data_IF_869808096404
#
_entry.id   IF_869808096404
#
_cell.length_a   1.000
_cell.length_b   1.000
_cell.length_c   1.000
_cell.angle_alpha   90.00
_cell.angle_beta   90.00
_cell.angle_gamma   90.00
#
_symmetry.space_group_name_H-M   'P 1'
#
loop_
_entity.id
_entity.type
_entity.pdbx_description
1 polymer ?
#
# COMPACT_ATOMS: atom_id res chain seq x y z
N UNK A 1 16.94 -0.17 10.00
CA UNK A 1 16.94 1.40 8.59
C UNK A 1 18.07 1.10 7.62
N UNK A 2 17.32 1.39 6.13
CA UNK A 2 19.04 2.00 5.72
C UNK A 2 19.00 3.51 4.92
N UNK A 3 20.23 4.12 4.81
CA UNK A 3 19.96 5.12 4.16
C UNK A 3 19.79 5.16 2.24
N UNK A 4 20.08 6.45 2.06
CA UNK A 4 20.17 6.48 0.68
C UNK A 4 20.59 5.49 -0.27
N UNK A 5 21.99 5.05 0.38
CA UNK A 5 23.25 4.25 -0.35
C UNK A 5 23.06 2.85 -0.03
N UNK A 6 21.90 2.70 1.20
CA UNK A 6 21.44 1.12 1.00
C UNK A 6 22.14 0.61 2.36
N UNK A 7 22.81 1.71 3.10
CA UNK A 7 23.86 1.20 4.54
C UNK A 7 22.92 0.76 5.45
N UNK A 8 22.69 0.14 6.49
CA UNK A 8 21.75 -0.38 7.66
C UNK A 8 22.72 0.51 8.06
N UNK A 9 21.71 1.93 9.13
CA UNK A 9 22.02 2.78 9.85
C UNK A 9 21.05 2.76 11.28
N UNK A 10 20.44 1.95 11.16
CA UNK A 10 19.43 1.44 12.36
C UNK A 10 18.62 0.16 12.19
N UNK A 11 18.48 -0.30 13.31
CA UNK A 11 17.38 -1.40 13.65
C UNK A 11 16.99 -1.37 15.29
N UNK A 12 15.82 -2.33 14.78
CA UNK A 12 14.74 -2.38 16.33
C UNK A 12 14.23 -3.89 16.42
N UNK A 13 15.85 -4.46 17.50
CA UNK A 13 15.73 -5.74 17.37
C UNK A 13 14.81 -5.77 18.73
N UNK A 14 14.85 -4.65 19.56
CA UNK A 14 14.03 -5.29 20.54
C UNK A 14 12.26 -5.27 20.40
N UNK A 15 11.88 -5.30 18.98
CA UNK A 15 10.34 -5.47 18.25
C UNK A 15 10.43 -6.90 17.87
N UNK A 16 11.42 -8.08 17.53
CA UNK A 16 11.58 -9.57 17.18
C UNK A 16 10.67 -10.01 17.93
N UNK A 17 10.92 -9.92 19.19
CA UNK A 17 9.96 -11.11 19.96
C UNK A 17 8.26 -10.34 20.21
N UNK A 18 7.97 -9.04 19.47
CA UNK A 18 6.54 -8.28 19.06
C UNK A 18 5.96 -9.05 17.73
N UNK A 19 6.85 -9.31 16.94
CA UNK A 19 6.79 -9.92 15.71
C UNK A 19 6.65 -11.15 14.80
N UNK A 20 7.67 -11.94 16.23
CA UNK A 20 7.72 -13.32 16.49
C UNK A 20 6.74 -14.06 17.32
N UNK A 21 5.43 -13.74 17.34
CA UNK A 21 4.51 -14.15 18.61
C UNK A 21 3.77 -15.25 17.92
N UNK A 22 3.52 -15.11 16.83
CA UNK A 22 2.73 -16.49 15.83
C UNK A 22 4.12 -17.06 14.74
N UNK A 23 3.82 -18.45 15.20
CA UNK A 23 4.58 -19.05 13.89
C UNK A 23 4.45 -18.91 12.41
N UNK A 24 4.27 -17.65 11.76
CA UNK A 24 3.71 -17.51 10.58
C UNK A 24 4.48 -17.45 9.38
N UNK A 25 5.97 -17.24 9.92
CA UNK A 25 6.99 -17.41 8.79
C UNK A 25 6.96 -16.20 7.86
N UNK A 26 5.79 -15.27 8.49
CA UNK A 26 5.84 -13.74 7.45
C UNK A 26 5.89 -12.52 8.72
N UNK A 27 6.84 -11.80 8.63
CA UNK A 27 6.84 -10.48 9.36
C UNK A 27 5.33 -9.44 8.74
N UNK A 28 5.49 -8.23 9.11
CA UNK A 28 4.38 -7.28 8.75
C UNK A 28 4.54 -6.88 7.54
N UNK A 29 3.10 -6.53 7.10
CA UNK A 29 2.61 -6.52 5.76
C UNK A 29 3.06 -5.34 4.98
N UNK A 30 2.91 -4.42 5.86
CA UNK A 30 3.04 -2.80 5.33
C UNK A 30 3.76 -1.75 6.19
N UNK A 31 4.74 -0.87 5.43
CA UNK A 31 5.12 -0.34 6.94
C UNK A 31 4.88 1.50 6.19
N UNK A 32 4.21 2.18 6.67
CA UNK A 32 3.99 3.44 6.07
C UNK A 32 4.44 4.74 6.95
N UNK A 33 4.70 6.32 6.53
CA UNK A 33 4.51 7.42 7.92
C UNK A 33 3.72 7.80 7.11
N UNK A 34 2.91 8.62 7.55
CA UNK A 34 1.35 9.45 7.26
C UNK A 34 2.02 11.24 6.95
N UNK A 35 2.06 11.25 5.64
CA UNK A 35 2.55 12.54 4.86
C UNK A 35 2.18 13.90 6.11
N UNK A 36 1.24 13.69 6.94
CA UNK A 36 0.44 14.84 7.36
C UNK A 36 1.29 14.77 9.23
N UNK A 37 1.63 13.38 9.54
CA UNK A 37 1.64 13.43 10.62
C UNK A 37 3.39 14.17 11.22
N UNK A 38 3.18 15.30 12.32
CA UNK A 38 4.45 15.95 12.73
C UNK A 38 5.51 15.34 12.82
N UNK A 39 5.10 13.99 13.55
CA UNK A 39 6.12 13.10 14.71
C UNK A 39 6.64 11.96 13.95
N UNK A 40 6.26 12.18 12.62
CA UNK A 40 6.74 11.45 11.81
C UNK A 40 6.33 9.65 11.99
N UNK A 41 5.27 9.39 12.94
CA UNK A 41 5.20 7.88 13.36
C UNK A 41 5.35 7.08 12.28
N UNK A 42 5.71 6.13 12.30
CA UNK A 42 5.92 4.73 11.59
C UNK A 42 4.47 4.03 12.18
N UNK A 43 3.88 3.54 10.94
CA UNK A 43 3.00 2.52 11.29
C UNK A 43 3.33 1.59 10.54
N UNK A 44 3.09 0.55 11.39
CA UNK A 44 3.15 -0.69 10.79
C UNK A 44 1.73 -1.71 10.95
N UNK A 45 1.23 -2.16 9.68
CA UNK A 45 0.07 -3.70 9.57
C UNK A 45 0.46 -4.66 9.51
N UNK A 46 0.19 -5.23 10.32
CA UNK A 46 0.58 -6.76 10.59
C UNK A 46 -0.70 -7.50 10.15
N UNK A 47 -0.88 -8.49 9.35
CA UNK A 47 -1.82 -9.18 8.72
C UNK A 47 -2.04 -10.68 9.70
N UNK A 48 -0.88 -10.88 10.22
CA UNK A 48 -0.52 -11.74 10.70
C UNK A 48 -1.34 -12.07 12.27
N UNK A 49 -0.46 -10.93 12.66
CA UNK A 49 -0.91 -10.69 14.09
C UNK A 49 -2.53 -10.01 14.41
N UNK A 50 -3.04 -9.59 13.26
CA UNK A 50 -4.12 -8.88 13.20
C UNK A 50 -4.15 -7.53 14.12
N UNK A 51 -3.00 -6.92 13.70
CA UNK A 51 -2.89 -5.56 14.35
C UNK A 51 -2.35 -4.48 13.61
N UNK A 52 -2.16 -3.57 14.08
CA UNK A 52 -1.72 -2.09 13.68
C UNK A 52 -0.80 -1.81 14.75
N UNK A 53 0.42 -1.13 14.25
CA UNK A 53 0.65 -0.28 15.40
C UNK A 53 1.64 0.52 14.88
N UNK A 54 1.60 1.70 15.82
CA UNK A 54 2.40 2.96 15.38
C UNK A 54 3.54 3.41 16.47
N UNK A 55 4.46 3.78 16.17
CA UNK A 55 6.04 3.72 16.61
C UNK A 55 6.74 5.01 16.33
N UNK A 56 7.09 5.63 17.43
CA UNK A 56 8.38 6.78 17.21
C UNK A 56 9.36 6.28 16.11
N UNK A 57 9.68 7.09 15.76
CA UNK A 57 10.98 7.26 14.47
C UNK A 57 12.35 6.39 15.41
N UNK A 58 12.51 6.24 16.89
CA UNK A 58 13.29 5.55 17.28
C UNK A 58 13.19 4.13 17.33
N UNK A 59 11.89 3.70 17.40
CA UNK A 59 10.90 2.54 17.63
C UNK A 59 10.80 2.19 18.69
N UNK A 60 10.16 3.34 19.56
CA UNK A 60 9.32 3.15 20.96
C UNK A 60 7.85 3.15 20.68
N UNK A 61 7.14 1.94 20.91
CA UNK A 61 5.67 1.39 20.30
C UNK A 61 5.30 2.88 21.39
N UNK A 62 3.66 3.44 20.48
CA UNK A 62 2.61 4.72 20.81
C UNK A 62 1.62 4.37 20.69
N UNK A 63 1.27 3.70 20.29
CA UNK A 63 -0.31 3.11 20.05
C UNK A 63 -0.17 1.81 19.40
N UNK A 64 -1.08 0.94 19.59
CA UNK A 64 -1.57 -0.11 18.60
C UNK A 64 -3.42 -0.54 19.26
N UNK A 65 -3.49 -0.73 17.71
CA UNK A 65 -5.14 -1.59 17.46
C UNK A 65 -5.17 -2.98 17.08
N UNK A 66 -6.36 -3.89 17.50
CA UNK A 66 -6.70 -4.55 17.30
C UNK A 66 -6.04 -5.64 18.91
N UNK A 67 -6.07 -7.16 18.66
CA UNK A 67 -5.94 -7.91 19.24
C UNK A 67 -4.89 -9.33 18.83
N UNK A 68 -3.70 -9.47 19.70
CA UNK A 68 -2.57 -10.29 19.30
C UNK A 68 -3.30 -11.37 18.61
N UNK A 69 -3.17 -12.13 17.41
CA UNK A 69 -3.95 -13.35 17.19
C UNK A 69 -5.41 -13.48 17.29
N UNK A 70 -6.22 -12.09 17.33
CA UNK A 70 -8.14 -12.66 17.34
C UNK A 70 -8.14 -11.75 16.19
N UNK A 71 -9.01 -12.63 15.44
CA UNK A 71 -10.02 -11.98 14.01
C UNK A 71 -11.23 -11.63 14.51
N UNK A 72 -11.49 -10.17 13.94
CA UNK A 72 -12.70 -9.70 14.13
C UNK A 72 -13.24 -8.38 13.09
N UNK A 73 -14.33 -8.51 12.92
CA UNK A 73 -14.82 -7.42 12.43
C UNK A 73 -15.76 -6.60 13.20
N UNK A 74 -15.06 -5.84 14.48
CA UNK A 74 -15.24 -4.63 15.37
C UNK A 74 -14.96 -3.85 15.14
N UNK A 75 -14.95 -3.02 15.41
CA UNK A 75 -14.28 -1.54 15.42
C UNK A 75 -13.11 -1.13 15.65
N UNK A 76 -11.98 -1.70 16.87
CA UNK A 76 -10.94 -2.14 16.99
C UNK A 76 -10.49 -3.63 16.77
N UNK A 77 -10.74 -4.31 16.19
CA UNK A 77 -10.52 -5.54 15.83
C UNK A 77 -10.72 -6.04 14.12
N UNK A 78 -9.85 -6.51 13.82
CA UNK A 78 -9.42 -6.34 12.47
C UNK A 78 -9.47 -8.25 11.75
N UNK A 79 -9.43 -8.63 10.52
CA UNK A 79 -8.96 -9.55 10.05
C UNK A 79 -8.11 -9.62 8.82
N UNK A 80 -7.06 -9.69 9.05
CA UNK A 80 -5.66 -9.86 8.48
C UNK A 80 -5.62 -8.48 7.99
N UNK A 81 -5.61 -6.78 8.57
CA UNK A 81 -5.06 -6.17 7.83
C UNK A 81 -4.19 -6.30 6.96
N UNK A 82 -3.93 -4.96 5.44
CA UNK A 82 -3.10 -4.80 4.66
C UNK A 82 -2.53 -3.37 4.45
N UNK A 83 -3.37 -2.56 4.70
CA UNK A 83 -2.54 -1.20 4.12
C UNK A 83 -3.48 -0.12 4.99
N UNK A 84 -2.82 0.95 4.76
CA UNK A 84 -3.14 2.23 5.19
C UNK A 84 -3.23 3.56 4.46
N UNK A 85 -3.84 4.53 4.33
CA UNK A 85 -4.01 5.96 3.36
C UNK A 85 -4.90 7.09 4.77
N UNK A 86 -3.95 8.49 4.93
CA UNK A 86 -4.37 9.61 5.21
C UNK A 86 -5.01 10.51 4.93
N UNK A 87 -6.10 10.91 5.71
CA UNK A 87 -6.33 12.91 4.99
C UNK A 87 -5.45 13.70 5.36
N UNK A 88 -5.75 14.58 4.94
CA UNK A 88 -4.31 15.92 5.36
C UNK A 88 -5.01 16.02 6.97
N UNK A 89 -6.31 15.95 7.26
CA UNK A 89 -6.64 16.47 8.47
C UNK A 89 -6.66 15.26 9.74
N UNK A 90 -6.04 14.16 9.45
CA UNK A 90 -5.39 12.92 10.35
C UNK A 90 -6.51 12.32 10.29
N UNK A 91 -7.62 12.27 9.65
CA UNK A 91 -8.33 11.08 9.41
C UNK A 91 -7.79 10.05 8.28
N UNK A 92 -7.99 8.84 8.66
CA UNK A 92 -6.92 7.62 8.00
C UNK A 92 -8.23 6.85 7.68
N UNK A 93 -7.40 5.56 7.03
CA UNK A 93 -8.43 4.23 6.23
C UNK A 93 -7.42 3.28 6.39
N UNK A 94 -8.30 2.09 6.59
CA UNK A 94 -7.14 1.06 7.13
C UNK A 94 -8.01 -0.14 6.12
N UNK A 95 -7.34 -0.61 4.96
CA UNK A 95 -8.19 -1.60 4.64
C UNK A 95 -7.75 -3.29 5.60
N UNK A 96 -8.65 -3.72 5.83
CA UNK A 96 -9.03 -5.06 6.28
C UNK A 96 -9.13 -5.92 5.29
N UNK A 97 -7.59 -6.94 4.48
CA UNK A 97 -8.09 -7.23 3.43
C UNK A 97 -8.27 -8.84 2.96
N UNK A 98 -7.46 -9.69 3.54
CA UNK A 98 -7.28 -10.69 3.28
C UNK A 98 -8.35 -11.44 4.03
N UNK A 99 -8.84 -11.30 5.38
CA UNK A 99 -10.45 -12.06 5.93
C UNK A 99 -11.27 -11.09 6.49
N UNK A 100 -11.21 -9.63 6.69
CA UNK A 100 -12.29 -8.71 6.86
C UNK A 100 -13.35 -8.48 5.50
N UNK A 101 -12.23 -8.42 4.40
CA UNK A 101 -13.32 -7.73 3.29
C UNK A 101 -13.61 -6.16 3.13
N UNK A 102 -13.40 -5.60 4.11
CA UNK A 102 -13.79 -4.14 4.36
C UNK A 102 -12.69 -2.80 3.98
N UNK A 103 -12.96 -1.54 4.50
CA UNK A 103 -12.28 -0.45 4.47
C UNK A 103 -13.13 -0.11 5.84
N UNK A 104 -11.94 0.54 6.60
CA UNK A 104 -12.49 1.42 7.91
C UNK A 104 -12.12 2.59 8.38
N UNK A 105 -12.56 3.88 8.47
CA UNK A 105 -12.89 4.64 8.74
C UNK A 105 -12.28 5.10 10.19
N UNK A 106 -10.93 5.74 9.88
CA UNK A 106 -10.68 6.35 11.24
C UNK A 106 -10.59 7.98 11.61
N UNK A 107 -10.94 8.62 12.59
CA UNK A 107 -10.69 10.14 13.23
C UNK A 107 -8.99 10.11 13.14
N UNK A 108 -8.86 11.08 14.01
CA UNK A 108 -7.53 11.50 13.95
C UNK A 108 -7.38 11.45 15.14
N UNK A 109 -8.13 10.86 16.09
CA UNK A 109 -8.02 10.58 17.55
C UNK A 109 -8.23 9.20 17.92
N UNK A 110 -8.05 8.21 16.78
CA UNK A 110 -8.26 7.16 16.42
C UNK A 110 -9.95 6.71 17.14
N UNK A 111 -10.96 6.97 17.00
CA UNK A 111 -11.83 6.64 16.73
C UNK A 111 -12.61 5.85 15.75
N UNK A 112 -13.15 4.98 15.80
CA UNK A 112 -14.08 4.36 14.59
C UNK A 112 -14.89 5.35 14.13
N UNK A 113 -15.21 5.36 13.01
CA UNK A 113 -16.18 6.26 11.97
C UNK A 113 -17.18 5.09 11.23
N UNK A 114 -16.94 4.44 10.66
CA UNK A 114 -17.69 3.67 10.09
C UNK A 114 -16.83 2.32 9.00
N UNK A 115 -17.09 1.64 9.00
CA UNK A 115 -16.63 0.73 7.44
C UNK A 115 -17.54 0.13 6.38
N UNK A 116 -17.06 -0.30 5.43
CA UNK A 116 -17.81 -0.67 4.14
C UNK A 116 -17.07 -1.77 3.36
N UNK A 117 -17.82 -2.65 2.63
CA UNK A 117 -18.02 -3.51 1.89
C UNK A 117 -17.99 -5.14 2.18
N UNK A 118 -17.78 -6.02 1.95
CA UNK A 118 -18.17 -7.34 2.28
C UNK A 118 -17.55 -8.27 1.18
N UNK A 119 -18.02 -9.29 2.10
CA UNK A 119 -17.91 -10.72 0.63
C UNK A 119 -18.51 -10.61 -1.06
N UNK A 120 -18.21 -11.47 -2.27
CA UNK A 120 -19.39 -11.47 -3.10
C UNK A 120 -20.38 -12.04 -2.90
N UNK A 121 -21.72 -11.69 -3.13
CA UNK A 121 -23.20 -12.12 -3.33
C UNK A 121 -22.58 -13.22 -4.40
N UNK A 122 -22.01 -12.63 -5.64
CA UNK A 122 -22.27 -13.91 -6.73
C UNK A 122 -20.96 -13.26 -6.88
N UNK A 123 -19.72 -14.95 -6.51
CA UNK A 123 -18.21 -14.79 -6.46
C UNK A 123 -18.03 -14.30 -8.06
N UNK A 124 -18.73 -14.81 -9.15
CA UNK A 124 -18.14 -14.59 -10.59
C UNK A 124 -18.77 -13.57 -10.92
N UNK A 125 -19.58 -12.65 -10.68
CA UNK A 125 -20.03 -11.53 -10.89
C UNK A 125 -19.78 -10.26 -9.99
N UNK A 126 -18.73 -9.84 -8.98
CA UNK A 126 -18.70 -9.15 -7.87
C UNK A 126 -18.83 -7.46 -8.14
N UNK A 127 -20.00 -6.90 -7.58
CA UNK A 127 -20.22 -5.87 -7.82
C UNK A 127 -19.64 -4.63 -6.80
N UNK A 128 -19.56 -3.43 -7.03
CA UNK A 128 -19.35 -2.15 -6.06
C UNK A 128 -19.57 -2.99 -4.70
N UNK A 129 -18.29 -2.59 -3.60
CA UNK A 129 -18.27 -2.48 -2.24
C UNK A 129 -18.02 -4.34 -2.35
N UNK A 130 -18.07 -4.95 -3.23
CA UNK A 130 -17.96 -6.37 -2.66
C UNK A 130 -16.39 -6.64 -3.04
N UNK A 131 -15.34 -7.65 -2.61
CA UNK A 131 -14.13 -8.03 -2.23
C UNK A 131 -13.96 -9.34 -2.32
N UNK A 132 -12.95 -9.36 -2.84
CA UNK A 132 -11.85 -10.69 -2.79
C UNK A 132 -10.80 -10.44 -1.48
N UNK A 133 -9.91 -9.45 -2.62
CA UNK A 133 -9.37 -9.32 -1.37
C UNK A 133 -8.43 -7.66 -1.09
N UNK A 134 -9.06 -6.98 -0.78
CA UNK A 134 -8.68 -5.72 -0.73
C UNK A 134 -7.04 -5.38 0.32
N UNK A 135 -6.52 -5.12 -0.43
CA UNK A 135 -5.09 -5.51 -0.34
C UNK A 135 -4.32 -3.78 -0.31
N UNK A 136 -4.91 -2.76 -0.88
CA UNK A 136 -3.57 -1.65 -0.99
C UNK A 136 -4.74 -0.58 -1.23
N UNK A 137 -4.57 1.10 -0.54
CA UNK A 137 -5.14 1.80 -0.65
C UNK A 137 -4.50 3.21 -0.72
N UNK A 138 -4.51 3.77 -1.22
CA UNK A 138 -3.61 5.21 -1.67
C UNK A 138 -5.45 6.51 -2.10
N UNK A 139 -4.88 7.39 -1.77
CA UNK A 139 -5.91 8.64 -1.82
C UNK A 139 -5.28 10.18 -3.16
N UNK A 140 -6.38 10.21 -3.85
CA UNK A 140 -5.51 11.52 -4.85
C UNK A 140 -5.89 12.57 -3.85
N UNK A 141 -5.02 13.75 -4.90
CA UNK A 141 -5.23 15.67 -4.16
C UNK A 141 -6.60 15.61 -4.19
N UNK A 142 -7.81 15.06 -4.87
CA UNK A 142 -9.20 15.76 -4.69
C UNK A 142 -10.39 14.72 -3.94
N UNK A 143 -9.20 14.00 -2.99
CA UNK A 143 -9.59 13.20 -1.57
C UNK A 143 -10.91 11.91 -1.96
N UNK A 144 -10.44 11.64 -3.11
CA UNK A 144 -10.74 10.12 -3.79
C UNK A 144 -9.28 8.90 -3.44
N UNK A 145 -10.51 7.69 -2.85
CA UNK A 145 -9.65 6.70 -2.07
C UNK A 145 -10.04 5.88 -3.36
N UNK A 146 -8.32 5.24 -3.89
CA UNK A 146 -8.53 4.25 -4.72
C UNK A 146 -7.92 3.18 -4.25
N UNK A 147 -8.53 2.04 -4.23
CA UNK A 147 -8.47 0.51 -3.13
C UNK A 147 -8.56 -0.57 -4.40
N UNK A 148 -7.01 -1.07 -4.24
CA UNK A 148 -7.15 -2.62 -4.75
C UNK A 148 -7.89 -3.56 -4.07
N UNK A 149 -8.95 -4.30 -5.28
CA UNK A 149 -9.32 -5.72 -5.01
C UNK A 149 -8.38 -6.41 -5.48
N UNK A 150 -6.85 -7.28 -5.52
CA UNK A 150 -6.27 -7.75 -5.50
C UNK A 150 -6.98 -9.32 -6.16
N UNK A 151 -7.75 -9.55 -5.64
CA UNK A 151 -8.38 -11.20 -6.10
C UNK A 151 -9.29 -10.97 -7.11
N UNK A 152 -9.48 -9.47 -7.44
CA UNK A 152 -10.72 -9.35 -8.99
C UNK A 152 -9.85 -8.70 -9.99
N UNK A 153 -8.56 -8.33 -9.69
CA UNK A 153 -7.77 -7.67 -10.64
C UNK A 153 -7.87 -6.45 -10.36
N UNK A 154 -8.74 -5.68 -9.64
CA UNK A 154 -9.35 -4.38 -10.30
C UNK A 154 -9.51 -3.41 -9.14
N UNK A 155 -9.40 -2.48 -9.29
CA UNK A 155 -9.61 -0.81 -8.98
C UNK A 155 -10.76 -0.66 -8.73
N UNK A 156 -11.50 -0.23 -7.16
CA UNK A 156 -12.41 0.40 -7.18
C UNK A 156 -12.08 1.97 -6.23
N UNK A 157 -12.89 3.09 -6.77
CA UNK A 157 -13.03 4.14 -6.07
C UNK A 157 -13.93 4.61 -5.16
N UNK A 158 -13.87 5.07 -4.62
CA UNK A 158 -14.93 6.11 -3.34
C UNK A 158 -14.42 7.41 -3.24
N UNK A 159 -15.37 7.73 -2.50
CA UNK A 159 -14.87 9.39 -1.77
C UNK A 159 -14.72 8.74 -0.26
N UNK A 160 -14.33 9.99 0.47
CA UNK A 160 -14.21 10.04 2.04
C UNK A 160 -15.13 9.46 2.63
N UNK A 161 -16.39 9.27 2.40
CA UNK A 161 -17.21 8.90 3.01
C UNK A 161 -17.67 7.23 2.39
N UNK A 162 -16.88 6.81 1.58
CA UNK A 162 -17.16 5.39 1.37
C UNK A 162 -18.34 5.43 0.11
N UNK A 163 -18.53 6.16 -0.35
CA UNK A 163 -20.22 6.41 -1.27
C UNK A 163 -19.13 5.47 -2.54
N UNK A 164 -19.56 4.90 -3.35
CA UNK A 164 -18.58 4.08 -4.43
C UNK A 164 -18.68 5.16 -5.55
N UNK A 165 -18.09 5.65 -6.05
CA UNK A 165 -17.71 6.20 -7.33
C UNK A 165 -17.67 5.40 -8.62
N UNK A 166 -16.46 5.02 -8.91
CA UNK A 166 -16.16 3.66 -10.42
C UNK A 166 -15.16 2.66 -9.98
N UNK A 167 -15.29 1.90 -10.71
CA UNK A 167 -14.24 0.71 -10.99
C UNK A 167 -13.92 0.45 -12.28
N UNK A 168 -12.58 -0.48 -12.67
CA UNK A 168 -12.02 -0.53 -13.90
C UNK A 168 -10.98 -1.83 -13.37
N UNK A 169 -10.89 -2.57 -14.21
CA UNK A 169 -9.94 -3.61 -14.24
C UNK A 169 -8.31 -2.74 -14.47
N UNK A 170 -7.43 -3.69 -13.73
CA UNK A 170 -6.22 -3.44 -13.57
C UNK A 170 -5.39 -4.17 -14.23
N UNK A 171 -5.27 -3.99 -15.81
CA UNK A 171 -4.77 -4.35 -16.63
C UNK A 171 -3.82 -3.41 -17.93
N UNK A 172 -2.81 -4.79 -18.40
CA UNK A 172 -2.27 -4.01 -19.96
C UNK A 172 -3.27 -4.28 -21.14
N UNK A 173 -3.56 -3.61 -21.89
CA UNK A 173 -4.56 -3.91 -23.28
C UNK A 173 -3.41 -4.92 -23.82
N UNK A 174 -2.31 -4.61 -24.00
CA UNK A 174 -1.38 -6.23 -25.24
C UNK A 174 -1.38 -7.42 -24.63
N UNK A 175 -1.93 -7.37 -23.43
CA UNK A 175 -1.62 -8.69 -22.49
C UNK A 175 -2.90 -9.39 -22.59
N UNK A 176 -2.68 -10.84 -23.04
CA UNK A 176 -3.66 -11.77 -23.51
C UNK A 176 -4.57 -11.81 -22.24
N UNK A 177 -5.80 -12.39 -22.41
CA UNK A 177 -7.18 -11.88 -21.92
C UNK A 177 -6.93 -13.15 -20.28
N UNK A 178 -6.39 -13.88 -20.65
CA UNK A 178 -6.20 -15.10 -19.42
C UNK A 178 -4.86 -14.94 -19.21
N UNK A 179 -3.93 -13.40 -19.26
CA UNK A 179 -2.71 -13.13 -18.52
C UNK A 179 -3.02 -12.94 -16.78
N UNK A 180 -2.55 -14.31 -15.51
CA UNK A 180 -2.42 -13.92 -14.57
C UNK A 180 -1.67 -12.67 -13.98
N UNK A 181 -2.65 -12.06 -12.83
CA UNK A 181 -2.45 -10.56 -12.72
C UNK A 181 -2.74 -11.01 -10.88
N UNK A 182 -1.66 -10.24 -10.49
CA UNK A 182 -2.03 -9.89 -8.86
C UNK A 182 -1.33 -8.85 -8.27
N UNK A 183 -2.13 -7.58 -8.21
CA UNK A 183 -1.54 -6.42 -7.81
C UNK A 183 -1.52 -6.26 -7.03
N UNK A 184 -0.63 -5.97 -6.26
CA UNK A 184 -0.29 -5.99 -4.69
C UNK A 184 0.17 -4.61 -3.80
N UNK A 185 0.68 -3.86 -4.76
CA UNK A 185 0.55 -2.31 -4.28
C UNK A 185 1.02 -1.44 -5.28
N UNK A 186 -0.19 0.00 -4.54
CA UNK A 186 0.28 1.10 -5.51
C UNK A 186 0.22 2.10 -4.47
N UNK A 187 1.07 3.60 -5.45
CA UNK A 187 1.12 5.16 -5.00
C UNK A 187 0.03 5.70 -6.10
N UNK A 188 -0.34 6.88 -5.72
CA UNK A 188 -0.41 7.77 -6.61
C UNK A 188 0.51 9.17 -6.23
N UNK A 189 1.03 9.78 -7.51
CA UNK A 189 2.16 10.58 -6.99
C UNK A 189 2.04 11.72 -7.73
N UNK A 190 2.49 12.74 -7.46
CA UNK A 190 2.39 14.09 -7.17
C UNK A 190 1.43 14.76 -8.51
N UNK A 191 1.83 14.15 -9.82
CA UNK A 191 1.13 14.46 -10.79
C UNK A 191 -0.36 13.59 -11.50
N UNK A 192 -0.72 13.03 -10.59
CA UNK A 192 -1.77 12.26 -10.10
C UNK A 192 -2.31 11.24 -10.97
N UNK A 193 -0.72 10.47 -11.18
CA UNK A 193 -0.78 9.29 -11.45
C UNK A 193 -0.63 8.01 -10.71
N UNK A 194 -1.44 6.84 -11.19
CA UNK A 194 -1.30 5.69 -10.46
C UNK A 194 -0.17 4.70 -10.72
N UNK A 195 0.73 4.16 -9.80
CA UNK A 195 1.35 3.14 -10.17
C UNK A 195 1.57 1.95 -9.59
N UNK A 196 1.07 1.07 -10.24
CA UNK A 196 0.71 -0.23 -9.49
C UNK A 196 1.68 -1.48 -9.51
N UNK A 197 2.07 -2.39 -8.51
CA UNK A 197 2.93 -3.59 -8.83
C UNK A 197 2.07 -4.38 -9.14
N UNK A 198 2.68 -5.69 -10.46
CA UNK A 198 1.92 -6.85 -10.72
C UNK A 198 2.82 -8.13 -10.80
N UNK A 199 2.36 -8.74 -9.32
CA UNK A 199 3.27 -9.68 -9.23
C UNK A 199 3.70 -10.68 -10.33
N UNK A 200 2.81 -11.58 -10.75
CA UNK A 200 2.82 -12.32 -11.52
C UNK A 200 3.91 -12.30 -12.96
N UNK A 201 3.46 -10.93 -13.49
CA UNK A 201 4.10 -10.22 -14.96
C UNK A 201 5.41 -9.50 -14.54
N UNK A 202 5.76 -9.46 -13.33
CA UNK A 202 6.54 -8.48 -12.50
C UNK A 202 6.95 -7.53 -13.57
N UNK A 203 6.24 -6.58 -12.86
CA UNK A 203 5.95 -5.36 -13.73
C UNK A 203 5.40 -3.87 -12.85
N UNK A 204 5.55 -3.24 -13.11
CA UNK A 204 5.17 -1.91 -12.68
C UNK A 204 4.23 -0.94 -13.69
N UNK A 205 3.21 -1.05 -13.48
CA UNK A 205 2.04 -0.14 -14.41
C UNK A 205 1.65 0.89 -13.96
N UNK A 206 2.01 2.10 -15.09
CA UNK A 206 1.24 3.30 -15.15
C UNK A 206 -0.32 3.89 -15.03
N UNK A 207 -1.28 3.91 -14.36
CA UNK A 207 -2.46 4.93 -14.77
C UNK A 207 -2.58 5.99 -14.93
N UNK A 208 -3.68 6.51 -15.24
CA UNK A 208 -4.23 7.65 -14.91
C UNK A 208 -5.30 7.68 -13.79
N UNK A 209 -6.07 8.91 -13.39
CA UNK A 209 -6.77 8.84 -12.26
C UNK A 209 -8.38 8.05 -12.62
N UNK A 210 -8.20 7.98 -14.06
CA UNK A 210 -9.54 7.58 -14.56
C UNK A 210 -9.57 5.96 -15.00
N UNK A 211 -8.75 4.86 -14.51
CA UNK A 211 -8.41 3.93 -15.17
C UNK A 211 -7.32 3.65 -16.48
N UNK A 212 -7.37 4.87 -17.35
CA UNK A 212 -6.46 4.58 -18.43
C UNK A 212 -5.23 4.19 -18.06
N UNK A 213 -4.43 3.01 -19.09
CA UNK A 213 -3.38 2.72 -19.17
C UNK A 213 -2.21 3.11 -19.48
N UNK A 214 -1.44 3.90 -19.40
CA UNK A 214 -0.41 4.81 -19.54
C UNK A 214 0.50 4.03 -20.17
N UNK A 215 1.67 2.96 -19.53
CA UNK A 215 2.89 2.68 -19.16
C UNK A 215 3.09 1.48 -18.60
N UNK A 216 4.29 0.57 -18.65
CA UNK A 216 4.20 -0.47 -17.78
C UNK A 216 5.65 -0.53 -18.16
N UNK A 217 6.53 -0.88 -17.16
CA UNK A 217 8.19 -1.66 -17.30
C UNK A 217 8.11 -2.48 -16.47
N UNK A 218 9.80 -2.83 -16.29
CA UNK A 218 10.09 -4.39 -15.35
C UNK A 218 10.06 -5.30 -16.50
N UNK A 219 10.50 -6.66 -15.91
CA UNK A 219 10.83 -7.71 -16.46
C UNK A 219 11.15 -8.89 -15.38
N UNK A 220 10.67 -10.18 -15.20
CA UNK A 220 10.92 -11.14 -14.34
C UNK A 220 12.61 -11.36 -14.42
N UNK A 221 12.88 -12.02 -13.37
CA UNK A 221 14.00 -12.00 -12.92
C UNK A 221 14.96 -11.54 -11.42
N UNK A 222 15.56 -12.41 -10.56
CA UNK A 222 16.53 -12.27 -9.75
C UNK A 222 17.88 -11.05 -9.60
N UNK A 223 18.14 -10.75 -11.15
CA UNK A 223 19.29 -10.27 -11.10
C UNK A 223 18.91 -8.69 -11.02
N UNK A 224 20.10 -7.87 -10.57
CA UNK A 224 19.40 -6.27 -10.44
C UNK A 224 18.88 -5.84 -11.71
N UNK A 225 18.20 -5.04 -11.61
CA UNK A 225 17.08 -4.25 -12.29
C UNK A 225 15.95 -5.24 -12.93
N UNK A 226 15.73 -6.53 -12.27
CA UNK A 226 14.74 -7.38 -12.77
C UNK A 226 13.82 -7.16 -11.65
N UNK A 227 12.69 -7.60 -11.48
CA UNK A 227 11.98 -7.77 -10.61
C UNK A 227 11.03 -9.10 -10.56
N UNK A 228 10.79 -9.50 -8.95
CA UNK A 228 10.29 -10.89 -8.73
C UNK A 228 9.65 -10.62 -7.28
N UNK A 229 8.10 -9.98 -7.60
CA UNK A 229 7.13 -9.97 -6.68
C UNK A 229 7.20 -8.12 -6.49
N UNK A 230 7.58 -7.36 -6.86
CA UNK A 230 7.60 -6.19 -6.14
C UNK A 230 6.17 -5.66 -5.30
N UNK A 231 6.42 -5.90 -3.81
CA UNK A 231 5.16 -5.76 -2.83
C UNK A 231 5.25 -4.79 -2.54
N UNK A 232 6.08 -3.98 -2.33
CA UNK A 232 6.47 -2.44 -2.08
C UNK A 232 7.21 -1.60 -2.82
N UNK A 233 6.17 -0.46 -3.05
CA UNK A 233 6.57 0.64 -3.74
C UNK A 233 6.36 1.72 -3.21
N UNK A 234 7.65 3.07 -3.33
CA UNK A 234 7.80 4.06 -2.97
C UNK A 234 8.50 5.29 -3.71
N UNK A 235 8.57 6.43 -3.56
CA UNK A 235 9.22 7.23 -4.19
C UNK A 235 9.85 8.39 -2.97
N UNK A 236 11.04 8.61 -3.71
CA UNK A 236 11.91 9.93 -2.63
C UNK A 236 11.43 11.48 -3.35
N UNK A 237 11.92 12.09 -2.62
CA UNK A 237 12.25 13.44 -2.61
C UNK A 237 12.88 13.63 -4.07
N UNK A 238 13.59 12.83 -4.56
CA UNK A 238 14.52 13.09 -5.71
C UNK A 238 14.02 12.62 -6.97
N UNK A 239 12.72 11.73 -6.84
CA UNK A 239 12.14 10.78 -7.65
C UNK A 239 13.06 9.64 -7.62
N UNK A 240 13.45 9.37 -6.95
CA UNK A 240 14.17 7.74 -7.06
C UNK A 240 13.15 6.67 -6.51
N UNK A 241 12.70 5.82 -7.46
CA UNK A 241 11.56 4.87 -7.10
C UNK A 241 12.40 3.93 -6.34
N UNK A 242 11.97 3.27 -4.80
CA UNK A 242 12.12 1.94 -4.18
C UNK A 242 11.14 0.90 -4.35
N UNK A 243 11.44 -0.29 -4.48
CA UNK A 243 10.60 -1.81 -4.67
C UNK A 243 11.27 -2.39 -4.06
N UNK A 244 10.00 -3.00 -2.51
CA UNK A 244 10.52 -4.44 -2.05
C UNK A 244 10.15 -5.69 -2.47
N UNK A 245 11.09 -5.88 -3.11
CA UNK A 245 11.13 -7.52 -4.26
C UNK A 245 11.39 -8.53 -3.17
N UNK A 246 10.04 -8.63 -2.50
CA UNK A 246 9.65 -9.65 -1.46
C UNK A 246 10.04 -11.11 -1.78
N UNK A 247 9.87 -11.70 -3.37
CA UNK A 247 10.17 -12.92 -3.39
C UNK A 247 11.98 -13.25 -3.55
N UNK A 248 12.26 -12.22 -3.97
CA UNK A 248 13.96 -12.36 -4.19
C UNK A 248 14.78 -11.74 -2.45
N UNK A 249 13.89 -11.36 -1.69
CA UNK A 249 14.11 -10.75 -0.28
C UNK A 249 15.39 -9.32 -0.78
N UNK A 250 14.86 -8.76 -1.17
CA UNK A 250 15.75 -7.63 -1.46
C UNK A 250 15.07 -6.10 -1.30
N UNK A 251 15.63 -4.84 -1.49
CA UNK A 251 14.84 -3.66 -1.60
C UNK A 251 16.15 -3.30 -2.61
N UNK A 252 15.35 -2.31 -3.99
CA UNK A 252 16.02 -2.06 -4.97
C UNK A 252 15.68 -0.52 -5.17
N UNK A 253 16.46 0.33 -5.25
CA UNK A 253 16.49 1.44 -5.71
C UNK A 253 16.69 1.85 -7.55
N UNK A 254 16.06 2.16 -7.93
CA UNK A 254 15.83 2.95 -9.30
C UNK A 254 16.13 4.19 -9.23
N UNK A 255 17.27 5.04 -10.07
CA UNK A 255 17.34 6.39 -10.08
C UNK A 255 16.61 6.84 -11.77
N UNK A 256 16.06 8.03 -11.54
CA UNK A 256 16.13 8.56 -12.98
C UNK A 256 17.26 9.10 -13.66
N UNK A 257 17.25 8.36 -15.20
CA UNK A 257 18.92 8.49 -16.13
C UNK A 257 18.51 9.97 -16.50
N UNK A 258 20.22 10.42 -16.99
CA UNK A 258 19.86 11.58 -17.37
C UNK A 258 19.14 11.65 -18.73
N UNK A 259 18.45 12.82 -19.29
CA UNK A 259 17.53 12.83 -20.41
C UNK A 259 16.43 11.55 -20.93
N UNK A 260 16.04 11.03 -19.23
CA UNK A 260 14.69 10.23 -19.18
C UNK A 260 13.85 11.02 -19.66
N UNK A 261 12.75 10.28 -20.28
CA UNK A 261 11.15 11.15 -20.38
C UNK A 261 10.65 10.84 -18.98
N UNK A 262 10.11 12.43 -19.07
CA UNK A 262 9.47 12.72 -17.81
C UNK A 262 8.27 11.82 -17.46
N UNK A 263 7.51 11.34 -19.19
CA UNK A 263 5.95 11.15 -18.57
C UNK A 263 6.04 9.62 -18.52
N UNK A 264 7.88 8.87 -18.11
CA UNK A 264 7.65 7.75 -18.19
C UNK A 264 8.05 7.70 -16.25
N UNK A 265 8.59 8.57 -16.07
CA UNK A 265 9.31 8.90 -14.52
C UNK A 265 8.02 8.93 -13.71
N UNK A 266 8.37 8.45 -12.48
CA UNK A 266 7.47 8.16 -11.26
C UNK A 266 7.64 9.70 -10.46
N UNK A 267 6.46 10.14 -10.43
CA UNK A 267 6.83 11.58 -9.64
C UNK A 267 6.47 11.13 -8.05
N UNK A 268 6.89 11.87 -7.24
CA UNK A 268 6.54 11.84 -5.87
C UNK A 268 5.28 11.64 -5.38
N UNK A 269 5.29 10.88 -4.41
CA UNK A 269 4.37 10.36 -3.45
C UNK A 269 3.65 11.96 -2.69
N UNK A 270 1.94 11.78 -3.22
CA UNK A 270 2.00 13.24 -3.03
C UNK A 270 1.92 13.47 -1.46
N UNK A 271 3.04 14.39 -0.97
CA UNK A 271 3.56 15.23 0.05
C UNK A 271 2.77 16.53 0.54
N UNK A 272 2.92 16.90 1.66
CA UNK A 272 3.41 18.30 1.92
C UNK A 272 4.69 18.27 3.11
N UNK A 273 5.63 17.53 2.21
CA UNK A 273 6.86 17.14 3.60
C UNK A 273 7.95 18.39 3.25
N UNK A 274 7.52 18.94 2.23
CA UNK A 274 8.34 20.69 1.71
C UNK A 274 9.46 21.27 2.98
N UNK A 275 8.85 20.78 4.56
CA UNK A 275 9.84 21.24 5.42
C UNK A 275 10.47 20.37 6.17
N UNK A 276 10.40 19.07 6.07
CA UNK A 276 11.25 18.30 7.00
C UNK A 276 12.75 18.08 6.69
N UNK A 277 13.36 18.76 7.86
CA UNK A 277 14.76 18.22 7.81
C UNK A 277 14.92 16.72 8.87
N UNK A 278 15.65 15.75 8.41
CA UNK A 278 16.04 14.77 10.12
C UNK A 278 16.57 15.44 11.06
N UNK A 279 15.67 15.23 12.31
CA UNK A 279 16.76 15.25 13.80
C UNK A 279 17.72 15.05 13.42
#
# INVERSE_FOLDING_TARGET
MLDRQGNLVDEWPHLDKLFSQLPCGRGPHQIKISPYDKDKHVWIIDDQLHMIYRFTYDGKLVHSKGQVGVRGRGPNTFDRPTDVAWLPDGTYFITDGYGGKRVIKYDANDNFIMDWGDAPKDPRNPGPNEWNTVHSIAISADRRLFVIDRGHARMQVFDENGKFLDMWPLKSPSWPANQPTLFVNHFIDDKGFIWVGDAPTSRILKFDLNGNFLYSWGAPGNQAGRLNCSHGITTDQLGNLYLADCFAGRLQKFEPIAGADPDKIAGQILRTWDTWKRP
#
